data_IF_445476233888
#
_entry.id   IF_445476233888
#
_cell.length_a   1.000
_cell.length_b   1.000
_cell.length_c   1.000
_cell.angle_alpha   90.00
_cell.angle_beta   90.00
_cell.angle_gamma   90.00
#
_symmetry.space_group_name_H-M   'P 1'
#
loop_
_entity.id
_entity.type
_entity.pdbx_description
1 polymer ?
#
# COMPACT_ATOMS: atom_id res chain seq x y z
N UNK A 1 -66.66 -11.33 12.02
CA UNK A 1 -65.78 -10.68 11.16
C UNK A 1 -64.53 -10.87 11.39
N UNK A 2 -63.31 -11.42 10.40
CA UNK A 2 -61.92 -11.83 11.04
C UNK A 2 -61.14 -10.44 10.82
N UNK A 3 -60.83 -10.15 11.07
CA UNK A 3 -59.16 -8.75 11.24
C UNK A 3 -58.41 -9.92 10.76
N UNK A 4 -58.04 -9.80 9.69
CA UNK A 4 -56.53 -10.21 8.70
C UNK A 4 -54.91 -9.38 8.98
N UNK A 5 -54.32 -9.72 10.17
CA UNK A 5 -53.02 -8.95 10.66
C UNK A 5 -52.25 -8.93 9.35
N UNK A 6 -51.76 -7.72 8.72
CA UNK A 6 -50.64 -8.17 7.52
C UNK A 6 -49.19 -7.98 8.33
N UNK A 7 -48.28 -8.97 8.25
CA UNK A 7 -46.63 -8.79 8.66
C UNK A 7 -46.16 -8.31 7.09
N UNK A 8 -45.55 -6.86 7.35
CA UNK A 8 -45.12 -6.63 6.25
C UNK A 8 -43.36 -7.03 6.64
N UNK A 9 -42.64 -7.14 5.40
CA UNK A 9 -41.13 -7.57 5.94
C UNK A 9 -40.48 -6.45 5.69
N UNK A 10 -39.86 -5.82 6.48
CA UNK A 10 -38.89 -5.20 6.15
C UNK A 10 -37.97 -5.47 5.35
N UNK A 11 -37.41 -5.28 4.14
CA UNK A 11 -36.25 -5.28 4.00
C UNK A 11 -35.31 -4.31 4.00
N UNK A 12 -34.66 -4.00 4.77
CA UNK A 12 -33.18 -3.46 4.52
C UNK A 12 -32.37 -3.15 3.72
N UNK A 13 -32.42 -1.51 3.16
CA UNK A 13 -31.24 -1.66 2.20
C UNK A 13 -30.52 -2.09 2.50
N UNK A 14 -29.21 -2.84 1.92
CA UNK A 14 -28.08 -3.11 2.55
C UNK A 14 -27.62 -1.68 2.06
N UNK A 15 -26.91 -1.33 2.88
CA UNK A 15 -26.03 0.08 2.95
C UNK A 15 -24.73 -0.47 1.86
N UNK A 16 -24.66 -0.30 0.87
CA UNK A 16 -23.13 -0.12 0.40
C UNK A 16 -22.50 1.23 0.63
N UNK A 17 -21.77 0.96 1.93
CA UNK A 17 -21.11 2.01 2.34
C UNK A 17 -19.66 2.02 0.92
N UNK A 18 -19.91 3.51 0.55
CA UNK A 18 -18.57 3.84 -0.47
C UNK A 18 -17.85 3.49 0.16
N UNK A 19 -16.76 2.87 -1.11
CA UNK A 19 -15.11 2.37 -0.99
C UNK A 19 -14.33 3.30 0.18
N UNK A 20 -14.30 2.84 1.11
CA UNK A 20 -13.29 4.13 2.17
C UNK A 20 -12.23 4.89 0.96
N UNK A 21 -12.23 6.32 1.32
CA UNK A 21 -11.69 7.20 0.80
C UNK A 21 -10.36 6.56 0.97
N UNK A 22 -9.30 6.30 -0.15
CA UNK A 22 -7.53 6.48 -0.15
C UNK A 22 -7.29 7.15 1.09
N UNK A 23 -6.35 7.09 2.74
CA UNK A 23 -5.99 7.86 2.98
C UNK A 23 -5.02 8.64 2.53
N UNK A 24 -5.02 10.21 2.75
CA UNK A 24 -4.23 10.84 2.54
C UNK A 24 -2.65 11.27 3.02
N UNK A 25 -2.01 10.54 2.23
CA UNK A 25 -0.93 9.93 2.73
C UNK A 25 -0.05 11.31 2.57
N UNK A 26 0.08 12.26 1.42
CA UNK A 26 0.92 13.14 1.35
C UNK A 26 0.52 14.32 2.77
N UNK A 27 -0.36 14.15 3.45
CA UNK A 27 -0.58 15.08 5.03
C UNK A 27 0.76 14.57 6.14
N UNK A 28 1.00 13.60 5.75
CA UNK A 28 2.13 12.98 6.53
C UNK A 28 3.40 13.77 6.62
N UNK A 29 4.36 14.05 7.58
CA UNK A 29 5.55 14.89 7.03
C UNK A 29 6.51 13.70 6.83
N UNK A 30 7.83 13.84 6.10
CA UNK A 30 8.35 13.03 5.04
C UNK A 30 9.45 12.55 6.01
N UNK A 31 9.85 11.37 6.55
CA UNK A 31 10.78 10.80 6.89
C UNK A 31 12.41 11.02 6.52
N UNK A 32 13.76 11.39 7.13
CA UNK A 32 15.05 11.91 6.40
C UNK A 32 15.12 10.42 5.14
N UNK A 33 15.33 10.52 3.99
CA UNK A 33 15.69 9.81 3.14
C UNK A 33 16.87 8.57 3.48
N UNK A 34 17.81 9.64 4.04
CA UNK A 34 19.45 9.01 4.23
C UNK A 34 19.32 7.74 5.02
N UNK A 35 18.15 7.51 6.35
CA UNK A 35 18.52 6.69 7.37
C UNK A 35 17.83 4.99 6.50
N UNK A 36 16.78 5.37 5.87
CA UNK A 36 16.18 4.24 4.69
C UNK A 36 16.89 3.26 3.83
N UNK A 37 17.88 4.41 3.23
CA UNK A 37 18.66 4.41 1.80
C UNK A 37 19.50 3.25 1.67
N UNK A 38 19.12 2.33 0.78
CA UNK A 38 20.15 0.95 0.71
C UNK A 38 20.23 1.36 -1.06
N UNK A 39 21.88 0.82 -1.25
CA UNK A 39 22.63 1.27 -2.81
C UNK A 39 22.92 -0.12 -2.77
N UNK A 40 22.72 -0.97 -3.84
CA UNK A 40 22.99 -2.24 -4.03
C UNK A 40 23.88 -2.30 -5.38
N UNK A 41 24.04 -3.41 -5.85
CA UNK A 41 25.30 -3.37 -7.43
C UNK A 41 24.69 -3.10 -8.04
N UNK A 42 22.76 -3.05 -8.52
CA UNK A 42 22.20 -2.62 -9.28
C UNK A 42 20.76 -1.85 -9.31
N UNK A 43 20.36 -0.99 -10.28
CA UNK A 43 19.30 -0.19 -9.77
C UNK A 43 17.95 -0.98 -9.20
N UNK A 44 17.93 -1.88 -9.41
CA UNK A 44 16.86 -2.79 -9.03
C UNK A 44 17.19 -3.42 -7.91
N UNK A 45 18.57 -3.39 -7.04
CA UNK A 45 18.86 -3.77 -5.51
C UNK A 45 19.09 -2.77 -5.21
N UNK A 46 18.27 -1.31 -5.62
CA UNK A 46 18.83 -0.02 -4.49
C UNK A 46 17.48 0.37 -4.38
N UNK A 47 17.24 1.44 -3.55
CA UNK A 47 16.24 2.15 -2.93
C UNK A 47 15.82 2.04 -1.34
N UNK A 48 14.57 1.98 -0.87
CA UNK A 48 14.51 2.68 0.32
C UNK A 48 13.76 1.52 1.24
N UNK A 49 14.05 0.82 2.38
CA UNK A 49 14.01 0.06 3.27
C UNK A 49 13.30 0.37 4.22
N UNK A 50 11.91 0.15 5.01
CA UNK A 50 12.00 0.48 6.34
C UNK A 50 10.78 -0.78 6.87
N UNK A 51 10.87 -0.82 8.45
CA UNK A 51 10.07 -1.55 8.93
C UNK A 51 8.76 -0.74 9.17
N UNK A 52 7.84 -1.24 9.80
CA UNK A 52 6.71 -0.48 10.21
C UNK A 52 6.02 -1.19 11.82
N UNK A 53 6.04 -0.21 12.85
CA UNK A 53 5.23 -0.89 14.05
C UNK A 53 5.07 -2.12 14.11
N UNK A 54 3.40 -2.43 13.19
CA UNK A 54 3.26 -3.47 12.96
C UNK A 54 3.75 -4.69 12.24
N UNK A 55 5.04 -4.59 11.94
CA UNK A 55 5.93 -5.16 11.55
C UNK A 55 6.44 -5.85 10.14
N UNK A 56 5.56 -5.26 9.21
CA UNK A 56 6.35 -4.90 7.82
C UNK A 56 7.24 -4.64 7.57
N UNK A 57 8.29 -5.74 6.85
CA UNK A 57 9.46 -5.36 6.15
C UNK A 57 8.87 -5.29 4.56
N UNK A 58 9.30 -3.78 4.48
CA UNK A 58 9.40 -2.94 3.03
C UNK A 58 10.25 -2.07 2.23
N UNK A 59 10.65 -2.45 1.06
CA UNK A 59 11.57 -1.83 0.03
C UNK A 59 10.52 -1.29 -0.80
N UNK A 60 10.65 -0.04 -1.27
CA UNK A 60 10.47 0.90 -2.46
C UNK A 60 11.62 0.95 -3.24
N UNK A 61 11.64 0.71 -4.71
CA UNK A 61 12.52 0.35 -5.39
C UNK A 61 13.22 1.74 -6.52
N UNK A 62 14.29 2.17 -6.31
CA UNK A 62 14.68 3.54 -7.40
C UNK A 62 14.07 2.96 -8.76
N UNK A 63 14.31 2.19 -8.88
CA UNK A 63 13.22 1.86 -10.64
C UNK A 63 11.37 1.90 -9.87
N UNK A 64 11.30 2.97 -10.76
CA UNK A 64 9.48 3.43 -10.21
C UNK A 64 8.84 1.80 -10.68
N UNK A 65 8.84 1.65 -11.83
CA UNK A 65 8.44 0.60 -11.96
C UNK A 65 8.13 -0.59 -11.69
N UNK A 66 8.97 -0.81 -10.27
CA UNK A 66 9.14 -1.61 -9.28
C UNK A 66 8.28 -1.44 -8.41
N UNK A 67 7.91 -0.22 -7.97
CA UNK A 67 6.99 0.30 -6.77
C UNK A 67 7.65 -0.37 -5.52
N UNK A 68 6.77 -0.70 -4.31
CA UNK A 68 7.23 -0.94 -3.19
C UNK A 68 6.13 -1.93 -3.00
N UNK A 69 6.84 -3.12 -2.74
CA UNK A 69 6.78 -4.30 -1.57
C UNK A 69 7.14 -4.51 -0.26
N UNK A 70 5.63 -5.24 0.16
CA UNK A 70 5.92 -5.21 1.63
C UNK A 70 5.79 -6.57 2.12
N UNK A 71 6.30 -6.81 2.93
CA UNK A 71 6.44 -8.78 3.67
C UNK A 71 6.40 -8.39 5.12
N UNK A 72 5.45 -9.41 5.56
CA UNK A 72 4.93 -9.69 6.77
C UNK A 72 3.90 -10.12 7.15
N UNK A 73 3.06 -10.04 8.45
CA UNK A 73 1.61 -10.85 8.20
C UNK A 73 0.94 -9.44 7.80
N UNK A 74 -0.07 -9.56 6.71
CA UNK A 74 -1.36 -9.09 6.35
C UNK A 74 -2.36 -8.63 7.16
N UNK A 75 -2.68 -7.80 8.27
CA UNK A 75 -3.44 -8.04 9.24
C UNK A 75 -4.69 -7.00 8.19
N UNK A 76 -5.97 -7.62 8.65
CA UNK A 76 -7.31 -7.44 7.75
C UNK A 76 -7.38 -8.27 6.18
N UNK A 77 -6.60 -8.90 6.12
CA UNK A 77 -6.76 -9.67 5.01
C UNK A 77 -7.11 -11.16 5.70
N UNK A 78 -7.11 -11.90 4.09
CA UNK A 78 -7.30 -13.30 4.53
C UNK A 78 -6.20 -14.02 5.29
N UNK A 79 -6.23 -14.91 5.88
CA UNK A 79 -5.49 -15.73 6.92
C UNK A 79 -4.21 -16.57 5.67
N UNK A 80 -3.32 -16.31 5.91
CA UNK A 80 -1.83 -16.97 5.49
C UNK A 80 -1.16 -15.81 4.20
N UNK A 81 -2.09 -14.15 3.92
CA UNK A 81 -1.84 -13.22 2.87
C UNK A 81 -0.24 -12.62 3.79
N UNK A 82 0.74 -12.55 3.08
CA UNK A 82 1.95 -12.55 3.79
C UNK A 82 2.94 -11.32 2.81
N UNK A 83 2.24 -10.57 1.89
CA UNK A 83 2.55 -9.99 0.65
C UNK A 83 1.85 -8.86 0.45
N UNK A 84 2.18 -7.70 0.20
CA UNK A 84 1.44 -6.27 -0.56
C UNK A 84 2.25 -5.68 -1.38
N UNK A 85 2.17 -5.52 -2.40
CA UNK A 85 2.67 -4.21 -3.37
C UNK A 85 2.10 -3.80 -4.25
N UNK A 86 2.06 -2.48 -4.82
CA UNK A 86 2.37 -1.60 -5.64
C UNK A 86 3.15 -1.10 -6.75
N UNK A 87 2.83 -0.52 -7.91
CA UNK A 87 3.74 0.14 -8.90
C UNK A 87 3.18 1.86 -9.72
N UNK A 88 3.10 2.38 -10.38
CA UNK A 88 2.84 3.16 -11.07
C UNK A 88 2.70 2.62 -12.54
N UNK A 89 2.75 1.23 -12.66
CA UNK A 89 2.37 0.39 -14.11
C UNK A 89 1.47 -0.93 -13.61
N UNK A 90 1.02 -1.24 -12.56
CA UNK A 90 0.92 -2.50 -11.81
C UNK A 90 -0.14 -2.20 -10.84
N UNK A 91 -1.31 -2.15 -10.77
CA UNK A 91 -2.67 -2.09 -9.57
C UNK A 91 -1.89 -2.87 -8.56
N UNK A 92 -2.61 -2.30 -7.75
CA UNK A 92 -1.97 -3.41 -5.93
C UNK A 92 -2.07 -4.58 -5.66
N UNK A 93 -1.67 -5.44 -5.28
CA UNK A 93 -1.63 -6.99 -4.87
C UNK A 93 -1.60 -7.15 -3.69
N UNK A 94 -2.47 -7.79 -3.08
CA UNK A 94 -1.98 -8.73 -1.83
C UNK A 94 -2.38 -10.08 -1.93
N UNK A 95 -1.28 -10.98 -1.72
CA UNK A 95 -1.12 -12.15 -1.92
C UNK A 95 -0.51 -13.31 -0.60
N UNK A 96 -0.48 -14.00 -0.80
CA UNK A 96 0.39 -15.50 -0.33
C UNK A 96 1.43 -15.49 -1.32
N UNK A 97 2.34 -15.64 -0.56
CA UNK A 97 3.60 -16.08 -1.38
C UNK A 97 5.17 -16.54 -0.56
N UNK A 98 5.78 -17.56 -0.57
CA UNK A 98 6.54 -18.67 0.47
C UNK A 98 7.34 -17.39 0.54
N UNK A 99 7.93 -17.54 1.55
CA UNK A 99 9.11 -16.41 1.81
C UNK A 99 10.59 -16.88 2.57
N UNK A 100 11.59 -16.63 1.82
CA UNK A 100 12.50 -17.01 2.49
C UNK A 100 13.15 -15.67 3.84
N UNK A 101 13.09 -16.24 4.89
CA UNK A 101 13.78 -15.71 6.00
C UNK A 101 14.27 -14.80 5.34
N UNK A 102 13.96 -13.01 5.59
CA UNK A 102 15.00 -11.96 5.64
C UNK A 102 14.95 -11.36 6.50
N UNK A 103 16.58 -11.86 7.63
CA UNK A 103 16.85 -11.52 8.56
C UNK A 103 17.55 -10.35 8.61
N UNK A 104 17.53 -9.49 7.88
CA UNK A 104 17.82 -7.82 7.64
C UNK A 104 17.40 -7.14 8.71
N UNK A 105 17.95 -6.20 9.08
CA UNK A 105 17.25 -5.11 9.91
C UNK A 105 16.70 -4.32 9.64
N UNK A 106 15.45 -3.64 9.31
CA UNK A 106 14.67 -2.50 8.43
C UNK A 106 14.72 -1.46 9.50
N UNK A 107 15.22 -0.46 9.17
CA UNK A 107 14.89 1.22 9.69
C UNK A 107 13.28 1.11 9.90
N UNK A 108 12.94 1.12 11.59
CA UNK A 108 11.49 1.93 11.74
C UNK A 108 11.62 3.00 11.37
N UNK A 109 9.92 3.09 10.07
CA UNK A 109 8.92 4.09 10.11
C UNK A 109 8.58 4.49 11.13
N UNK A 110 8.43 5.62 11.70
CA UNK A 110 7.55 6.09 12.60
C UNK A 110 5.58 5.95 12.49
N UNK A 111 5.16 5.58 13.09
CA UNK A 111 3.50 6.25 13.16
C UNK A 111 3.69 7.36 12.88
N UNK A 112 2.46 7.85 12.12
CA UNK A 112 2.54 9.43 11.73
C UNK A 112 3.43 9.91 10.96
N UNK A 113 4.11 9.29 10.15
CA UNK A 113 5.40 9.93 9.24
C UNK A 113 4.89 9.11 8.04
N UNK A 114 5.70 9.38 6.80
CA UNK A 114 5.73 9.14 5.44
C UNK A 114 7.34 9.04 5.08
N UNK A 115 7.60 7.68 4.36
CA UNK A 115 8.79 7.66 3.11
C UNK A 115 8.22 8.01 1.88
N UNK A 116 8.97 8.67 1.34
CA UNK A 116 8.49 9.70 -0.20
C UNK A 116 9.64 9.94 -0.93
N UNK A 117 10.02 8.87 -1.76
CA UNK A 117 11.49 9.11 -1.90
C UNK A 117 11.42 10.17 -3.59
N UNK A 118 10.33 10.38 -4.08
CA UNK A 118 10.44 10.84 -5.33
C UNK A 118 10.12 10.27 -6.48
N UNK A 119 10.16 8.81 -6.44
CA UNK A 119 10.12 8.18 -7.17
C UNK A 119 8.54 7.81 -7.70
N UNK A 120 7.77 8.58 -7.20
CA UNK A 120 6.25 8.25 -7.50
C UNK A 120 5.38 7.70 -6.28
N UNK A 121 6.39 6.74 -5.48
CA UNK A 121 5.66 6.33 -4.68
C UNK A 121 6.02 6.73 -3.25
N UNK A 122 4.72 7.02 -2.46
CA UNK A 122 4.41 7.50 -1.01
C UNK A 122 4.05 6.55 -0.14
N UNK A 123 4.84 6.56 0.84
CA UNK A 123 3.92 5.49 2.24
C UNK A 123 3.59 5.53 3.28
N UNK A 124 2.94 5.88 4.26
CA UNK A 124 2.76 6.40 5.01
C UNK A 124 2.07 5.37 6.38
N UNK A 125 2.62 5.49 7.43
CA UNK A 125 2.30 4.72 8.57
C UNK A 125 1.05 5.48 8.99
N UNK A 126 0.57 4.83 8.97
CA UNK A 126 -1.14 5.79 9.51
C UNK A 126 -1.70 5.37 10.89
N UNK A 127 -1.48 4.34 11.42
CA UNK A 127 -1.34 3.92 12.53
C UNK A 127 0.02 2.61 13.49
N UNK A 128 -0.15 1.99 13.82
CA UNK A 128 1.25 1.20 14.64
C UNK A 128 0.78 0.08 13.53
N UNK A 129 -0.54 -0.51 13.84
CA UNK A 129 -1.21 -1.58 12.78
C UNK A 129 -1.30 -1.04 11.83
N UNK A 130 -0.91 0.27 10.94
CA UNK A 130 -1.96 0.49 9.39
C UNK A 130 -1.15 1.06 8.32
N UNK A 131 -0.61 0.84 7.17
CA UNK A 131 0.07 1.29 6.25
C UNK A 131 -0.82 1.48 5.10
N UNK A 132 -0.54 2.76 4.48
CA UNK A 132 -0.69 3.36 3.06
C UNK A 132 0.22 3.25 2.44
N UNK A 133 0.32 2.89 1.07
CA UNK A 133 1.00 3.43 0.46
C UNK A 133 0.36 3.36 -1.09
N UNK A 134 0.82 4.46 -2.65
CA UNK A 134 0.39 5.11 -3.49
C UNK A 134 1.54 5.59 -4.31
N UNK A 135 1.10 4.72 -5.38
CA UNK A 135 2.01 4.90 -6.56
C UNK A 135 1.84 5.47 -7.69
N UNK A 136 2.23 6.49 -8.16
CA UNK A 136 1.20 7.78 -9.58
C UNK A 136 2.69 7.97 -10.15
N UNK A 137 2.34 8.49 -11.57
CA UNK A 137 3.23 9.15 -11.97
C UNK A 137 4.06 10.35 -11.55
N UNK A 138 5.37 10.19 -11.09
CA UNK A 138 5.93 11.16 -10.59
C UNK A 138 5.56 12.77 -10.74
N UNK A 139 5.34 13.95 -10.01
CA UNK A 139 5.03 15.08 -10.75
C UNK A 139 6.49 15.94 -10.88
N UNK A 140 7.62 15.31 -11.04
CA UNK A 140 9.10 15.81 -11.90
C UNK A 140 8.98 15.10 -13.05
N UNK A 141 8.00 14.30 -13.41
CA UNK A 141 8.11 13.52 -14.81
C UNK A 141 7.46 15.01 -15.69
N UNK A 142 7.59 14.64 -17.18
CA UNK A 142 6.74 15.26 -18.16
C UNK A 142 5.42 14.34 -18.39
N UNK A 143 4.17 15.54 -18.12
CA UNK A 143 3.09 14.62 -18.46
C UNK A 143 2.84 13.83 -19.56
N UNK A 144 3.83 14.47 -20.63
CA UNK A 144 3.25 13.70 -21.84
C UNK A 144 4.64 12.61 -22.10
N UNK A 145 5.11 12.30 -20.74
CA UNK A 145 6.26 10.75 -20.92
C UNK A 145 5.08 9.84 -21.28
N UNK A 146 5.96 9.40 -22.55
CA UNK A 146 4.98 7.76 -23.00
C UNK A 146 5.00 6.43 -22.13
N UNK A 147 3.95 5.63 -21.67
CA UNK A 147 4.03 4.41 -21.37
C UNK A 147 5.01 3.50 -22.12
N UNK A 148 5.51 2.39 -21.46
CA UNK A 148 6.14 1.60 -21.67
C UNK A 148 4.90 0.64 -22.78
N UNK A 149 6.14 -0.19 -23.47
CA UNK A 149 5.01 -0.56 -24.60
C UNK A 149 3.82 -1.69 -24.32
N UNK A 150 4.70 -1.99 -23.24
CA UNK A 150 3.33 -3.25 -22.69
C UNK A 150 2.49 -3.37 -21.38
N UNK A 151 2.84 -1.61 -21.00
CA UNK A 151 2.04 -1.40 -19.77
C UNK A 151 2.26 0.05 -19.67
N UNK A 152 1.14 0.62 -18.90
CA UNK A 152 0.25 1.85 -18.65
C UNK A 152 0.60 2.17 -17.32
N UNK A 153 1.08 4.01 -17.37
CA UNK A 153 1.41 4.02 -16.24
C UNK A 153 -0.37 4.65 -15.39
N UNK A 154 0.04 4.89 -14.18
CA UNK A 154 -1.38 5.08 -13.66
C UNK A 154 -1.41 5.55 -12.31
N UNK A 155 -2.31 5.42 -11.10
CA UNK A 155 -2.48 5.40 -9.74
C UNK A 155 -3.16 3.98 -9.36
N UNK A 156 -2.57 3.94 -8.19
CA UNK A 156 -2.54 2.52 -7.66
C UNK A 156 -2.21 2.60 -5.87
N UNK A 157 -2.90 1.74 -5.71
CA UNK A 157 -2.58 1.71 -4.08
C UNK A 157 -3.28 0.85 -3.26
N UNK A 158 -2.43 0.49 -2.27
CA UNK A 158 -3.23 -0.16 -0.98
C UNK A 158 -3.16 0.14 0.34
N UNK A 159 -3.65 -0.12 1.34
CA UNK A 159 -3.23 0.01 2.34
C UNK A 159 -4.04 -1.71 3.27
N UNK A 160 -2.93 -1.40 4.05
CA UNK A 160 -2.74 -2.56 5.39
C UNK A 160 -3.33 -2.35 6.46
N UNK A 161 -4.68 -2.62 7.04
CA UNK A 161 -5.30 -2.37 8.21
C UNK A 161 -6.08 -3.20 9.18
N UNK A 162 -6.51 -2.97 9.97
CA UNK A 162 -7.24 -4.44 10.77
C UNK A 162 -8.55 -4.54 10.47
N UNK A 163 -8.82 -3.53 10.24
CA UNK A 163 -10.58 -3.37 9.86
C UNK A 163 -10.92 -3.81 8.02
N UNK A 164 -9.87 -3.99 7.50
CA UNK A 164 -10.20 -4.18 6.46
C UNK A 164 -9.01 -4.46 5.24
N UNK A 165 -7.81 -5.05 4.84
CA UNK A 165 -6.92 -4.35 3.71
C UNK A 165 -7.55 -4.59 2.44
N UNK A 166 -6.72 -3.90 1.71
CA UNK A 166 -7.63 -3.85 0.17
C UNK A 166 -6.33 -2.76 -0.61
N UNK A 167 -6.74 -3.48 -1.76
CA UNK A 167 -5.82 -2.54 -3.03
C UNK A 167 -6.08 -2.16 -4.52
N UNK A 168 -6.24 -1.06 -5.36
CA UNK A 168 -6.04 -0.87 -6.58
C UNK A 168 -5.37 -0.91 -7.47
#
# INVERSE_FOLDING_TARGET
MPVVASVALITAPAANAQPPKFPDVDSYPAADLGEYRVIGAHPSMSGWVFSTPGGLACQSNMIADLGVSCTGRIVGAGEGMNTVAVSLTKPGLIAQYEQTPDDRPYPLLPTGTKLAPGNGVVCAVIADDALACRAQKPASWPQDTPDPPDRHYGEHGFVVQPSGSWSY
#
